data_IF_964726257217
#
_entry.id   IF_964726257217
#
_cell.length_a   1.000
_cell.length_b   1.000
_cell.length_c   1.000
_cell.angle_alpha   90.00
_cell.angle_beta   90.00
_cell.angle_gamma   90.00
#
_symmetry.space_group_name_H-M   'P 1'
#
loop_
_entity.id
_entity.type
_entity.pdbx_description
1 polymer ?
#
# COMPACT_ATOMS: atom_id res chain seq x y z
N UNK A 1 -44.43 -17.97 -33.23
CA UNK A 1 -43.74 -19.01 -31.29
C UNK A 1 -42.42 -18.02 -30.92
N UNK A 2 -42.46 -17.57 -29.73
CA UNK A 2 -41.41 -16.76 -29.37
C UNK A 2 -40.98 -17.24 -28.31
N UNK A 3 -39.48 -17.19 -27.66
CA UNK A 3 -38.67 -17.92 -27.09
C UNK A 3 -39.03 -18.25 -25.44
N UNK A 4 -39.71 -17.56 -25.18
CA UNK A 4 -40.59 -17.14 -24.06
C UNK A 4 -41.54 -18.57 -23.93
N UNK A 5 -42.10 -19.07 -24.76
CA UNK A 5 -43.24 -19.81 -25.32
C UNK A 5 -42.57 -21.40 -25.15
N UNK A 6 -41.50 -21.35 -25.84
CA UNK A 6 -41.04 -22.75 -26.01
C UNK A 6 -40.30 -23.40 -24.53
N UNK A 7 -39.74 -21.91 -23.48
CA UNK A 7 -39.70 -21.86 -22.23
C UNK A 7 -41.12 -22.72 -21.43
N UNK A 8 -42.22 -22.10 -21.40
CA UNK A 8 -43.05 -22.20 -20.84
C UNK A 8 -43.53 -23.60 -20.73
N UNK A 9 -43.64 -24.31 -22.06
CA UNK A 9 -44.02 -25.41 -22.59
C UNK A 9 -42.51 -26.46 -22.00
N UNK A 10 -41.75 -26.82 -21.56
CA UNK A 10 -40.69 -27.43 -20.98
C UNK A 10 -40.73 -27.11 -19.46
N UNK A 11 -41.45 -26.50 -18.51
CA UNK A 11 -41.51 -26.14 -17.24
C UNK A 11 -40.04 -25.34 -16.85
N UNK A 12 -40.03 -24.55 -17.89
CA UNK A 12 -38.86 -23.44 -17.55
C UNK A 12 -37.43 -23.35 -16.83
N UNK A 13 -37.03 -22.61 -16.65
CA UNK A 13 -35.12 -22.97 -15.78
C UNK A 13 -36.26 -23.29 -14.36
N UNK A 14 -35.29 -24.44 -14.05
CA UNK A 14 -35.50 -25.47 -12.86
C UNK A 14 -34.75 -25.08 -11.92
N UNK A 15 -35.09 -25.71 -10.61
CA UNK A 15 -34.17 -24.70 -9.27
C UNK A 15 -32.29 -25.44 -9.66
N UNK A 16 -32.43 -26.18 -10.49
CA UNK A 16 -31.20 -26.65 -10.45
C UNK A 16 -29.97 -25.30 -11.52
N UNK A 17 -30.79 -25.17 -12.61
CA UNK A 17 -30.19 -24.39 -13.67
C UNK A 17 -30.12 -23.05 -12.86
N UNK A 18 -31.40 -22.26 -11.85
CA UNK A 18 -31.07 -20.91 -10.96
C UNK A 18 -29.99 -21.01 -10.09
N UNK A 19 -29.52 -22.51 -9.53
CA UNK A 19 -28.81 -22.36 -8.63
C UNK A 19 -27.39 -22.18 -9.49
N UNK A 20 -27.02 -22.61 -10.73
CA UNK A 20 -25.95 -22.69 -11.30
C UNK A 20 -25.87 -21.58 -11.59
N UNK A 21 -26.62 -20.69 -12.78
CA UNK A 21 -26.72 -19.17 -12.62
C UNK A 21 -26.02 -18.22 -11.18
N UNK A 22 -26.81 -18.61 -10.47
CA UNK A 22 -26.50 -17.96 -9.58
C UNK A 22 -24.93 -17.92 -8.78
N UNK A 23 -24.51 -18.93 -8.71
CA UNK A 23 -22.94 -19.60 -8.31
C UNK A 23 -22.41 -18.84 -9.34
N UNK A 24 -22.69 -18.76 -10.75
CA UNK A 24 -21.39 -18.28 -11.92
C UNK A 24 -21.99 -16.66 -11.62
N UNK A 25 -22.80 -16.39 -11.99
CA UNK A 25 -22.93 -14.55 -11.61
C UNK A 25 -22.07 -14.61 -9.77
N UNK A 26 -21.90 -15.08 -9.43
CA UNK A 26 -21.44 -14.76 -7.99
C UNK A 26 -19.83 -14.74 -7.84
N UNK A 27 -19.34 -16.12 -8.68
CA UNK A 27 -18.39 -15.95 -9.28
C UNK A 27 -17.48 -14.79 -9.99
N UNK A 28 -18.10 -14.68 -11.06
CA UNK A 28 -17.87 -13.40 -11.71
C UNK A 28 -17.47 -11.96 -11.60
N UNK A 29 -18.77 -11.84 -10.42
CA UNK A 29 -18.97 -10.79 -9.61
C UNK A 29 -18.10 -10.49 -8.57
N UNK A 30 -17.72 -11.44 -8.09
CA UNK A 30 -16.46 -11.78 -6.94
C UNK A 30 -15.22 -11.31 -7.57
N UNK A 31 -14.75 -11.87 -8.70
CA UNK A 31 -13.65 -11.45 -9.44
C UNK A 31 -13.44 -10.22 -10.33
N UNK A 32 -14.82 -9.27 -10.38
CA UNK A 32 -14.51 -8.26 -10.28
C UNK A 32 -14.36 -7.63 -9.55
N UNK A 33 -14.95 -7.60 -8.37
CA UNK A 33 -14.80 -6.91 -7.18
C UNK A 33 -13.12 -7.09 -6.66
N UNK A 34 -12.49 -8.54 -6.58
CA UNK A 34 -11.03 -8.56 -6.94
C UNK A 34 -10.27 -7.62 -7.36
N UNK A 35 -10.67 -7.60 -8.85
CA UNK A 35 -9.66 -6.74 -9.37
C UNK A 35 -9.83 -5.55 -9.15
N UNK A 36 -10.79 -4.76 -8.67
CA UNK A 36 -11.46 -3.50 -8.31
C UNK A 36 -10.60 -2.98 -7.16
N UNK A 37 -10.89 -3.88 -6.12
CA UNK A 37 -10.15 -3.85 -4.62
C UNK A 37 -8.61 -3.12 -5.30
N UNK A 38 -7.55 -3.72 -6.03
CA UNK A 38 -6.33 -3.32 -6.21
C UNK A 38 -5.98 -1.94 -6.17
N UNK A 39 -7.26 -1.33 -6.60
CA UNK A 39 -7.36 0.12 -7.10
C UNK A 39 -6.98 0.85 -6.07
N UNK A 40 -7.59 0.60 -4.34
CA UNK A 40 -8.39 1.19 -3.61
C UNK A 40 -7.13 0.78 -2.44
N UNK A 41 -6.34 -0.66 -2.57
CA UNK A 41 -5.13 -0.69 -1.40
C UNK A 41 -4.02 -0.30 -2.39
N UNK A 42 -3.28 -0.44 -3.20
CA UNK A 42 -2.34 0.01 -3.94
C UNK A 42 -1.81 1.57 -3.99
N UNK A 43 -2.12 2.36 -2.87
CA UNK A 43 -1.56 3.65 -2.62
C UNK A 43 -0.69 3.02 -2.00
N UNK A 44 0.31 3.97 -2.04
CA UNK A 44 2.08 4.32 -1.41
C UNK A 44 1.32 5.35 -0.21
N UNK A 45 1.31 5.22 0.75
CA UNK A 45 1.55 5.96 1.91
C UNK A 45 2.62 7.12 2.01
N UNK A 46 2.08 8.12 2.11
CA UNK A 46 3.43 9.41 2.77
C UNK A 46 4.26 8.75 3.72
N UNK A 47 5.50 8.69 3.49
CA UNK A 47 6.75 7.83 4.01
C UNK A 47 8.04 8.39 4.00
N UNK A 48 9.15 7.78 5.11
CA UNK A 48 10.66 8.85 5.10
C UNK A 48 11.25 7.61 5.28
N UNK A 49 12.48 7.94 5.73
CA UNK A 49 13.47 7.01 5.86
C UNK A 49 13.90 6.53 7.62
N UNK A 50 13.37 5.40 7.73
CA UNK A 50 13.49 4.81 9.19
C UNK A 50 14.89 5.23 9.95
N UNK A 51 15.17 6.30 10.88
CA UNK A 51 15.71 6.63 11.80
C UNK A 51 16.53 6.33 12.70
N UNK A 52 15.52 4.68 12.72
CA UNK A 52 15.53 3.95 14.28
C UNK A 52 17.43 3.53 14.88
N UNK A 53 17.88 3.56 13.44
CA UNK A 53 19.39 3.33 14.01
C UNK A 53 20.04 4.28 14.30
N UNK A 54 19.85 5.13 14.32
CA UNK A 54 20.60 6.63 14.55
C UNK A 54 20.02 7.04 15.94
N UNK A 55 19.33 6.40 16.37
CA UNK A 55 18.53 6.49 17.60
C UNK A 55 19.70 5.38 18.46
N UNK A 56 19.84 4.23 18.37
CA UNK A 56 20.16 3.35 18.54
C UNK A 56 21.77 4.01 19.16
N UNK A 57 22.45 4.78 18.39
CA UNK A 57 24.06 4.90 18.60
C UNK A 57 24.37 6.20 19.63
N UNK A 58 22.89 7.06 20.13
CA UNK A 58 22.65 7.86 21.22
C UNK A 58 23.11 8.95 20.47
N UNK A 59 23.13 9.12 19.29
CA UNK A 59 23.49 10.62 18.60
C UNK A 59 22.44 11.30 18.44
N UNK A 60 20.96 11.33 18.87
CA UNK A 60 20.06 12.50 18.92
C UNK A 60 19.70 12.77 20.74
N UNK A 61 20.07 12.16 21.53
CA UNK A 61 19.50 12.08 22.96
C UNK A 61 19.20 13.31 23.51
N UNK A 62 19.45 14.49 22.75
CA UNK A 62 18.77 15.79 22.99
C UNK A 62 17.93 16.34 22.17
N UNK A 63 17.48 15.73 20.88
CA UNK A 63 16.54 16.17 20.05
C UNK A 63 15.37 15.49 19.80
N UNK A 64 14.37 16.23 19.98
CA UNK A 64 13.00 16.15 19.50
C UNK A 64 12.86 15.28 17.96
N UNK A 65 11.97 14.67 18.16
CA UNK A 65 11.46 13.92 16.84
C UNK A 65 11.38 14.77 15.46
N UNK A 66 10.90 15.71 15.62
CA UNK A 66 10.37 17.03 14.20
C UNK A 66 11.95 17.46 14.31
N UNK A 67 13.04 17.39 15.14
CA UNK A 67 14.24 17.78 14.96
C UNK A 67 15.11 16.89 13.90
N UNK A 68 14.85 15.69 15.09
CA UNK A 68 15.77 14.43 14.26
C UNK A 68 15.68 14.25 12.49
N UNK A 69 14.04 14.10 12.66
CA UNK A 69 13.67 14.34 11.56
C UNK A 69 14.38 14.91 9.96
N UNK A 70 14.43 16.28 10.74
CA UNK A 70 15.07 17.78 9.85
C UNK A 70 16.70 17.57 10.05
N UNK A 71 17.49 17.12 11.11
CA UNK A 71 18.98 16.66 10.32
C UNK A 71 18.80 15.48 9.57
N UNK A 72 18.23 14.33 9.59
CA UNK A 72 18.26 13.35 8.64
C UNK A 72 17.87 13.29 7.83
N UNK A 73 16.48 13.72 6.94
CA UNK A 73 16.39 13.99 5.59
C UNK A 73 16.50 14.93 5.35
N UNK A 74 16.25 15.09 3.84
CA UNK A 74 16.72 16.17 2.98
C UNK A 74 15.09 16.86 2.58
N UNK A 75 14.96 17.77 2.24
CA UNK A 75 13.69 18.48 2.23
C UNK A 75 13.96 18.79 0.98
N UNK A 76 12.21 18.36 0.12
CA UNK A 76 12.77 18.31 -1.40
C UNK A 76 11.97 20.18 -1.85
N UNK A 77 12.35 20.65 -3.13
CA UNK A 77 12.10 21.82 -3.66
C UNK A 77 10.92 22.12 -3.10
N UNK A 78 9.66 21.23 -2.97
CA UNK A 78 7.97 21.51 -2.55
C UNK A 78 7.90 21.61 -0.86
N UNK A 79 9.30 21.63 -0.34
CA UNK A 79 8.94 22.05 1.24
C UNK A 79 8.81 20.80 1.88
N UNK A 80 8.68 19.49 1.16
CA UNK A 80 7.97 18.32 1.76
C UNK A 80 9.65 17.20 2.02
N UNK A 81 9.67 16.83 2.93
CA UNK A 81 10.70 15.71 3.47
C UNK A 81 10.84 14.92 1.73
N UNK A 82 12.11 14.17 1.94
CA UNK A 82 12.23 13.01 0.92
C UNK A 82 11.49 12.02 1.61
N UNK A 83 10.92 11.55 0.57
CA UNK A 83 10.86 9.65 1.08
C UNK A 83 11.89 8.59 0.93
N UNK A 84 12.63 8.72 -0.22
CA UNK A 84 13.73 7.24 -0.40
C UNK A 84 14.67 7.71 0.06
N UNK A 85 15.14 8.98 0.29
CA UNK A 85 16.57 9.36 0.55
C UNK A 85 16.83 10.27 1.83
N UNK A 86 18.09 9.80 2.50
CA UNK A 86 18.42 10.03 3.67
C UNK A 86 19.65 10.97 3.77
N UNK A 87 20.06 11.88 4.69
CA UNK A 87 21.77 12.38 4.86
C UNK A 87 22.03 10.93 4.83
N UNK A 88 23.72 11.11 4.55
CA UNK A 88 24.85 9.96 4.74
C UNK A 88 24.83 10.41 6.64
N UNK A 89 24.66 11.16 6.82
CA UNK A 89 25.02 11.64 8.33
C UNK A 89 24.05 12.54 8.63
N UNK A 90 23.85 12.64 9.84
CA UNK A 90 23.03 14.03 10.81
C UNK A 90 23.57 15.18 10.21
N UNK A 91 22.86 16.02 9.94
CA UNK A 91 22.81 17.38 9.85
C UNK A 91 23.10 18.39 10.59
N UNK A 92 23.06 18.72 11.78
CA UNK A 92 23.02 19.77 13.56
C UNK A 92 22.72 20.75 13.00
N UNK A 93 23.30 21.28 11.65
CA UNK A 93 23.65 22.60 11.36
C UNK A 93 22.28 23.44 10.46
N UNK A 94 21.02 22.31 10.29
CA UNK A 94 20.02 22.84 10.05
C UNK A 94 19.32 23.34 10.94
N UNK A 95 19.49 22.50 12.04
CA UNK A 95 18.53 23.10 13.13
C UNK A 95 19.01 24.57 13.74
N UNK A 96 20.24 25.07 12.98
CA UNK A 96 20.78 26.42 13.59
C UNK A 96 20.54 27.41 12.70
N UNK A 97 19.49 27.18 11.35
CA UNK A 97 19.08 27.77 10.34
C UNK A 97 20.58 28.69 9.70
N UNK A 98 21.79 28.25 9.25
CA UNK A 98 23.03 28.32 8.79
C UNK A 98 22.24 27.86 7.59
N UNK A 99 22.58 29.08 6.79
CA UNK A 99 22.30 28.60 5.20
C UNK A 99 23.04 27.99 4.42
N UNK A 100 24.31 27.69 4.73
CA UNK A 100 25.23 27.01 4.17
C UNK A 100 24.89 25.26 3.34
N UNK A 101 24.99 25.46 1.98
CA UNK A 101 24.65 24.67 1.08
C UNK A 101 25.31 23.28 1.36
N UNK A 102 25.00 22.80 2.55
CA UNK A 102 25.96 21.45 2.91
C UNK A 102 25.44 20.09 1.85
N UNK A 103 26.42 20.47 0.81
CA UNK A 103 26.62 19.27 -0.49
C UNK A 103 26.57 17.55 0.49
N UNK A 104 25.83 17.16 1.08
CA UNK A 104 26.21 16.33 1.69
C UNK A 104 25.12 15.36 0.90
N UNK A 105 26.00 14.01 -0.07
CA UNK A 105 25.26 13.27 -0.50
C UNK A 105 24.38 13.05 0.42
N UNK A 106 22.56 12.74 -0.32
CA UNK A 106 21.58 12.17 -0.38
C UNK A 106 21.93 10.38 -1.10
N UNK A 107 21.65 9.60 0.07
CA UNK A 107 21.69 8.49 -0.01
C UNK A 107 20.17 7.93 -0.06
N UNK A 108 20.60 6.61 -0.59
CA UNK A 108 18.78 5.75 -0.24
C UNK A 108 18.96 5.18 0.94
N UNK A 109 17.40 5.23 1.68
CA UNK A 109 17.61 4.87 3.23
C UNK A 109 17.98 3.65 3.10
N UNK A 110 18.99 3.35 4.30
CA UNK A 110 19.35 2.14 4.66
C UNK A 110 18.94 0.73 5.40
N UNK A 111 18.03 1.62 6.36
CA UNK A 111 17.05 1.29 7.41
C UNK A 111 15.68 0.84 7.04
N UNK A 112 15.45 0.98 5.67
CA UNK A 112 13.95 0.76 5.52
C UNK A 112 13.26 2.07 5.56
N UNK A 113 11.84 1.78 6.02
CA UNK A 113 10.93 2.89 5.55
C UNK A 113 10.07 2.86 6.64
N UNK A 114 9.69 4.12 6.85
CA UNK A 114 8.50 4.53 8.23
C UNK A 114 7.52 5.37 7.28
N UNK A 115 6.38 4.49 7.36
CA UNK A 115 5.04 4.93 6.61
C UNK A 115 4.06 5.64 7.42
N UNK A 116 3.48 6.78 6.78
CA UNK A 116 2.38 7.38 7.71
C UNK A 116 1.23 6.72 7.34
N UNK A 117 0.03 6.62 9.13
CA UNK A 117 -0.68 5.55 9.08
C UNK A 117 -2.05 6.65 9.62
N UNK A 118 -1.42 7.87 9.41
CA UNK A 118 -2.68 8.85 9.46
C UNK A 118 -3.94 8.45 8.60
N UNK A 119 -3.97 8.71 7.26
CA UNK A 119 -4.71 8.13 6.19
C UNK A 119 -5.07 7.20 6.24
N UNK A 120 -3.73 6.01 5.96
CA UNK A 120 -4.20 4.73 5.64
C UNK A 120 -3.54 3.48 7.02
N UNK A 121 -4.22 3.03 7.71
CA UNK A 121 -3.87 1.85 8.61
C UNK A 121 -2.83 1.20 7.96
N UNK A 122 -3.72 0.63 6.55
CA UNK A 122 -2.49 -0.51 5.64
C UNK A 122 -2.78 -0.18 4.14
N UNK A 123 -2.21 -0.81 3.40
CA UNK A 123 -1.51 -0.69 2.51
C UNK A 123 -1.16 -2.07 1.59
N UNK A 124 -1.12 -2.64 0.36
CA UNK A 124 -0.52 -3.97 -0.23
C UNK A 124 1.44 -3.30 0.39
N UNK A 125 1.54 -2.08 0.09
CA UNK A 125 3.08 -1.74 0.35
C UNK A 125 3.70 -1.99 1.77
N UNK A 126 2.36 -1.65 3.08
CA UNK A 126 2.87 -2.01 3.85
C UNK A 126 2.30 -3.70 4.79
N UNK A 127 1.64 -4.20 3.73
CA UNK A 127 1.29 -5.64 4.24
C UNK A 127 1.04 -6.80 2.89
N UNK A 128 2.24 -6.47 2.46
CA UNK A 128 2.82 -7.33 0.73
C UNK A 128 2.59 -8.60 1.27
N UNK A 129 2.99 -8.93 2.31
CA UNK A 129 3.48 -10.73 2.92
C UNK A 129 1.38 -11.40 2.74
N UNK A 130 0.83 -10.55 3.84
CA UNK A 130 -0.24 -11.39 3.60
C UNK A 130 -1.46 -11.00 2.57
N UNK A 131 -1.60 -10.10 2.34
CA UNK A 131 -2.55 -9.90 1.09
C UNK A 131 -2.20 -10.55 -0.09
N UNK A 132 -1.19 -10.97 -0.63
CA UNK A 132 -0.68 -11.70 -1.95
C UNK A 132 -1.12 -13.52 -1.25
N UNK A 133 -1.02 -13.69 -0.87
CA UNK A 133 -1.93 -14.79 -0.10
C UNK A 133 -3.14 -15.14 -0.32
N UNK A 134 -3.69 -14.32 0.57
CA UNK A 134 -5.59 -14.23 0.57
C UNK A 134 -6.32 -14.05 -1.12
N UNK A 135 -5.07 -13.24 -2.14
CA UNK A 135 -5.76 -12.97 -3.52
C UNK A 135 -5.35 -14.72 -3.76
N UNK A 136 -4.24 -15.02 -3.86
CA UNK A 136 -4.23 -16.25 -4.38
C UNK A 136 -4.99 -17.20 -3.94
N UNK A 137 -5.00 -17.45 -2.76
CA UNK A 137 -6.19 -18.70 -2.36
C UNK A 137 -7.95 -18.32 -3.14
N UNK A 138 -8.08 -17.03 -2.73
CA UNK A 138 -9.11 -16.53 -3.69
C UNK A 138 -9.38 -16.86 -4.88
N UNK A 139 -8.59 -16.56 -5.81
CA UNK A 139 -8.03 -17.22 -7.51
C UNK A 139 -8.18 -18.46 -7.26
N UNK A 140 -7.11 -19.21 -6.92
CA UNK A 140 -7.36 -20.39 -6.56
C UNK A 140 -8.85 -21.49 -6.17
N UNK A 141 -9.74 -20.95 -5.04
CA UNK A 141 -11.00 -20.97 -4.88
C UNK A 141 -12.24 -21.20 -5.96
N UNK A 142 -11.40 -19.69 -6.53
CA UNK A 142 -12.54 -19.54 -7.15
C UNK A 142 -12.59 -20.36 -8.91
N UNK A 143 -11.25 -20.69 -8.92
CA UNK A 143 -10.93 -21.53 -10.42
C UNK A 143 -11.26 -23.37 -9.99
N UNK A 144 -11.64 -23.52 -9.12
CA UNK A 144 -11.98 -24.60 -8.61
C UNK A 144 -13.09 -24.61 -8.59
N UNK A 145 -13.76 -24.03 -8.72
CA UNK A 145 -15.20 -23.30 -8.74
C UNK A 145 -16.28 -23.68 -10.19
N UNK A 146 -15.28 -22.90 -11.17
CA UNK A 146 -15.64 -22.44 -12.19
C UNK A 146 -15.47 -23.29 -13.46
#
# INVERSE_FOLDING_TARGET
MKFEDLLSEINGFGCFQKMVLCINFFGRFSLACHFLLGNFIAVIPSHHCSISSLDADEIFENLTQEERLTVSIPVQKDGTPASCHMFSYPQFHLLSNSSSPSEVAAVQCQNGWEYDNSIFISTLTTQVRRLLLFNLLLIYTLCTFL
#
